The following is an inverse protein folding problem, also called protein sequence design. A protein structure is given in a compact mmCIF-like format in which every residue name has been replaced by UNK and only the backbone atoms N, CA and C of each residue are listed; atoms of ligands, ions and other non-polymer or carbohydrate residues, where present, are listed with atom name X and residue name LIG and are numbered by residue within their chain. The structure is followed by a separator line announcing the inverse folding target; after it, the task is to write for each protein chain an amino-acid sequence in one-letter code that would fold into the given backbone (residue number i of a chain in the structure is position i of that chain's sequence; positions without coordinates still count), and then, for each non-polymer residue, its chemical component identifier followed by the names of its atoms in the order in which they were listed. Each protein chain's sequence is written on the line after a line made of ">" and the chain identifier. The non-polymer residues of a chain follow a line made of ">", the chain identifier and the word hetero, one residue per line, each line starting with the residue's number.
data_IF_119644487843
#
_entry.id   IF_119644487843
#
_cell.length_a   1.000
_cell.length_b   1.000
_cell.length_c   1.000
_cell.angle_alpha   90.00
_cell.angle_beta   90.00
_cell.angle_gamma   90.00
#
_symmetry.space_group_name_H-M   'P 1'
#
loop_
_entity.id
_entity.type
_entity.pdbx_description
1 polymer ?
#
# COMPACT_ATOMS: atom_id res chain seq x y z
N UNK A 1 13.81 38.70 20.44
CA UNK A 1 13.17 39.97 19.59
C UNK A 1 14.38 41.44 19.69
N UNK A 2 15.45 40.99 18.85
CA UNK A 2 16.49 41.79 19.10
C UNK A 2 16.66 41.71 17.58
N UNK A 3 17.40 40.76 17.03
CA UNK A 3 17.42 40.47 15.71
C UNK A 3 16.62 41.23 14.64
N UNK A 4 15.08 41.86 14.38
CA UNK A 4 14.74 42.22 13.92
C UNK A 4 14.82 43.64 13.62
N UNK A 5 15.42 44.79 14.35
CA UNK A 5 15.49 46.18 14.94
C UNK A 5 16.55 45.91 14.59
N UNK A 6 17.71 45.28 14.51
CA UNK A 6 19.05 45.79 13.98
C UNK A 6 19.12 45.08 12.38
N UNK A 7 18.27 44.19 12.10
CA UNK A 7 17.61 44.21 10.40
C UNK A 7 17.18 45.61 9.79
N UNK A 8 16.46 46.18 10.44
CA UNK A 8 15.59 47.31 10.37
C UNK A 8 16.64 48.00 9.91
N UNK A 9 17.47 48.31 11.18
CA UNK A 9 18.09 50.23 11.16
C UNK A 9 19.62 49.67 9.63
N UNK A 10 19.92 48.40 10.05
CA UNK A 10 20.60 48.00 8.72
C UNK A 10 20.18 48.28 7.27
N UNK A 11 18.96 48.27 7.23
CA UNK A 11 18.01 48.23 5.82
C UNK A 11 17.56 49.80 5.90
N UNK A 12 17.75 50.61 7.02
CA UNK A 12 17.57 52.14 6.52
C UNK A 12 18.75 52.66 6.43
N UNK A 13 19.97 52.32 7.18
CA UNK A 13 20.76 52.74 6.59
C UNK A 13 21.95 52.62 5.31
N UNK A 14 21.51 51.26 4.78
CA UNK A 14 21.96 51.30 3.27
C UNK A 14 21.24 51.49 2.13
N UNK A 15 19.52 52.32 2.63
CA UNK A 15 19.03 52.91 1.83
C UNK A 15 19.16 54.60 1.42
N UNK A 16 19.52 54.87 3.01
CA UNK A 16 19.93 56.59 3.15
C UNK A 16 21.58 56.76 2.69
N UNK A 17 22.35 55.80 2.58
CA UNK A 17 23.60 55.70 2.42
C UNK A 17 24.22 55.63 0.46
N UNK A 18 23.29 54.79 -0.08
CA UNK A 18 23.73 54.52 -1.45
C UNK A 18 22.31 54.66 -2.43
N UNK A 19 21.42 55.18 -3.03
CA UNK A 19 20.55 55.38 -3.54
C UNK A 19 20.52 53.81 -4.62
N UNK A 20 21.58 53.72 -5.21
CA UNK A 20 21.60 52.50 -6.02
C UNK A 20 21.43 51.04 -4.95
N UNK A 21 21.58 51.14 -3.58
CA UNK A 21 21.38 49.85 -2.63
C UNK A 21 19.74 49.54 -2.40
N UNK A 22 18.99 51.04 -2.40
CA UNK A 22 18.00 50.96 -2.02
C UNK A 22 17.10 49.95 -3.21
N UNK A 23 17.25 50.35 -4.64
CA UNK A 23 16.92 50.13 -5.72
C UNK A 23 16.92 48.92 -5.31
N UNK A 24 18.68 48.04 -5.40
CA UNK A 24 18.41 46.82 -5.75
C UNK A 24 17.90 45.78 -4.35
N UNK A 25 17.63 46.46 -3.25
CA UNK A 25 16.30 45.66 -2.44
C UNK A 25 15.40 45.70 -2.58
N UNK A 26 15.07 46.75 -2.73
CA UNK A 26 13.31 46.68 -3.69
C UNK A 26 13.21 45.87 -4.72
N UNK A 27 14.45 45.66 -6.22
CA UNK A 27 14.02 44.65 -6.86
C UNK A 27 14.33 43.09 -6.25
N UNK A 28 14.72 43.25 -5.20
CA UNK A 28 15.26 41.86 -4.58
C UNK A 28 13.97 41.00 -4.14
N UNK A 29 13.86 42.32 -3.18
CA UNK A 29 12.15 42.13 -2.33
C UNK A 29 11.00 41.46 -3.18
N UNK A 30 10.56 42.29 -4.87
CA UNK A 30 9.86 42.02 -5.23
C UNK A 30 10.32 40.98 -6.03
N UNK A 31 11.32 40.34 -6.54
CA UNK A 31 12.00 39.01 -6.98
C UNK A 31 11.31 37.49 -5.98
N UNK A 32 11.65 38.10 -4.92
CA UNK A 32 11.32 36.87 -3.71
C UNK A 32 9.67 36.56 -3.99
N UNK A 33 8.98 37.60 -3.92
CA UNK A 33 7.09 37.46 -4.30
C UNK A 33 6.94 36.62 -5.59
N UNK A 34 8.25 37.35 -6.23
CA UNK A 34 7.87 36.78 -8.16
C UNK A 34 8.09 35.15 -8.40
N UNK A 35 9.76 34.91 -7.64
CA UNK A 35 10.00 33.91 -7.97
C UNK A 35 10.00 33.07 -6.95
N UNK A 36 9.21 33.22 -6.23
CA UNK A 36 8.85 31.64 -4.73
C UNK A 36 7.93 31.46 -5.36
N UNK A 37 6.89 32.17 -6.49
CA UNK A 37 5.80 31.15 -6.85
C UNK A 37 6.45 30.12 -8.32
N UNK A 38 7.24 30.26 -9.23
CA UNK A 38 7.66 29.78 -9.81
C UNK A 38 9.07 28.88 -9.45
N UNK A 39 9.49 28.95 -7.95
CA UNK A 39 10.61 28.47 -7.48
C UNK A 39 9.29 27.18 -7.15
N UNK A 40 8.49 27.25 -6.37
CA UNK A 40 7.66 26.46 -5.48
C UNK A 40 6.86 25.57 -6.96
N UNK A 41 6.38 26.26 -7.91
CA UNK A 41 5.91 24.85 -8.90
C UNK A 41 7.05 24.23 -9.89
N UNK A 42 8.41 24.91 -9.84
CA UNK A 42 9.71 24.68 -10.02
C UNK A 42 10.08 23.27 -9.40
N UNK A 43 10.30 23.52 -8.67
CA UNK A 43 10.76 21.97 -6.77
C UNK A 43 9.36 21.15 -7.08
N UNK A 44 8.22 21.48 -7.58
CA UNK A 44 7.07 20.52 -7.78
C UNK A 44 7.56 19.50 -8.92
N UNK A 45 7.81 20.27 -10.02
CA UNK A 45 7.85 19.40 -11.38
C UNK A 45 9.83 18.86 -11.27
N UNK A 46 10.51 19.26 -10.28
CA UNK A 46 11.57 18.88 -10.47
C UNK A 46 11.99 17.54 -9.27
N UNK A 47 10.92 17.60 -8.20
CA UNK A 47 10.71 16.51 -7.47
C UNK A 47 9.59 15.60 -7.60
N UNK A 48 9.58 14.70 -9.34
CA UNK A 48 8.99 13.56 -8.72
C UNK A 48 9.34 12.29 -8.42
N UNK A 49 9.23 12.59 -7.61
CA UNK A 49 9.26 11.60 -6.24
C UNK A 49 8.19 11.50 -5.48
N UNK A 50 7.20 11.76 -6.49
CA UNK A 50 6.13 11.11 -6.08
C UNK A 50 5.66 10.20 -7.10
N UNK A 51 6.49 8.88 -6.79
CA UNK A 51 6.04 7.16 -7.07
C UNK A 51 4.80 7.30 -6.65
N UNK A 52 3.83 7.89 -8.10
CA UNK A 52 2.16 7.21 -8.01
C UNK A 52 2.35 5.86 -7.40
N UNK A 53 1.40 5.44 -6.57
CA UNK A 53 1.72 4.33 -5.92
C UNK A 53 1.05 3.50 -7.10
N UNK A 54 2.14 3.03 -7.79
CA UNK A 54 2.03 1.26 -8.74
C UNK A 54 1.00 0.56 -8.19
N UNK A 55 -0.02 0.72 -8.75
CA UNK A 55 -0.90 -0.60 -8.36
C UNK A 55 -0.25 -1.35 -8.69
N UNK A 56 0.25 -2.61 -7.64
CA UNK A 56 0.45 -3.47 -7.45
C UNK A 56 -0.46 -4.50 -8.05
N UNK A 57 0.13 -5.39 -9.17
CA UNK A 57 -0.89 -6.31 -10.08
C UNK A 57 -0.96 -7.70 -8.74
N UNK A 58 -2.13 -8.40 -9.74
CA UNK A 58 -3.02 -9.41 -8.98
C UNK A 58 -1.77 -10.19 -8.06
N UNK A 59 -0.80 -11.36 -8.72
CA UNK A 59 0.01 -11.72 -8.55
C UNK A 59 1.24 -11.24 -7.69
N UNK A 60 1.59 -10.41 -7.44
CA UNK A 60 2.39 -9.00 -6.65
C UNK A 60 1.60 -9.24 -5.00
N UNK A 61 0.55 -8.77 -5.18
CA UNK A 61 -0.33 -8.88 -4.23
C UNK A 61 -0.53 -10.28 -3.60
N UNK A 62 -0.71 -11.02 -4.22
CA UNK A 62 -0.86 -12.42 -3.63
C UNK A 62 0.42 -13.08 -3.00
N UNK A 63 1.35 -12.76 -3.70
CA UNK A 63 2.83 -13.62 -2.98
C UNK A 63 3.12 -12.50 -2.17
N UNK A 64 3.38 -11.28 -1.94
CA UNK A 64 3.13 -10.52 -0.43
C UNK A 64 2.38 -10.90 0.73
N UNK A 65 0.94 -11.14 0.53
CA UNK A 65 -0.26 -11.84 1.58
C UNK A 65 0.64 -13.28 1.92
N UNK A 66 0.95 -13.83 0.89
CA UNK A 66 1.56 -15.53 1.42
C UNK A 66 2.85 -15.17 2.23
N UNK A 67 3.89 -14.38 2.13
CA UNK A 67 5.13 -14.40 2.55
C UNK A 67 4.92 -13.52 4.03
N UNK A 68 4.19 -12.47 4.20
CA UNK A 68 3.60 -11.62 5.33
C UNK A 68 2.85 -12.56 6.35
N UNK A 69 2.07 -13.47 5.77
CA UNK A 69 1.15 -14.54 6.67
C UNK A 69 1.81 -15.44 7.06
N UNK A 70 2.53 -15.91 6.62
CA UNK A 70 3.87 -17.28 6.81
C UNK A 70 4.69 -16.32 7.92
N UNK A 71 4.60 -15.00 7.80
CA UNK A 71 5.66 -14.64 8.30
C UNK A 71 5.03 -14.35 10.12
N UNK A 72 4.04 -13.92 10.00
CA UNK A 72 3.37 -13.35 11.23
C UNK A 72 2.68 -14.67 12.09
N UNK A 73 2.75 -15.79 11.03
CA UNK A 73 2.22 -17.11 11.75
C UNK A 73 3.81 -17.91 12.59
N UNK A 74 5.09 -17.39 12.09
CA UNK A 74 5.93 -17.79 12.47
C UNK A 74 6.21 -17.10 13.83
N UNK A 75 6.06 -15.64 14.03
CA UNK A 75 6.01 -14.77 14.94
C UNK A 75 5.03 -15.06 16.18
N UNK A 76 3.82 -15.29 15.81
CA UNK A 76 2.93 -15.97 16.69
C UNK A 76 2.99 -17.40 17.53
N UNK A 77 3.96 -18.23 16.56
CA UNK A 77 4.24 -19.45 16.84
C UNK A 77 5.42 -19.21 18.46
N UNK A 78 6.27 -18.23 18.06
CA UNK A 78 7.58 -18.02 18.86
C UNK A 78 6.79 -17.24 19.89
N UNK A 79 5.94 -16.24 19.61
CA UNK A 79 4.94 -15.46 21.01
C UNK A 79 4.34 -16.44 22.09
N UNK A 80 3.66 -17.62 21.44
CA UNK A 80 2.79 -18.99 22.17
C UNK A 80 3.67 -19.92 23.08
N UNK A 81 5.11 -19.81 22.10
CA UNK A 81 6.05 -20.82 22.43
C UNK A 81 6.58 -20.23 24.28
N UNK A 82 6.51 -18.67 24.41
CA UNK A 82 7.41 -18.09 25.09
C UNK A 82 6.74 -18.38 26.92
N UNK A 83 7.73 -18.43 27.82
CA UNK A 83 6.53 -18.85 29.14
C UNK A 83 5.76 -17.52 30.17
N UNK A 84 5.78 -16.70 29.11
CA UNK A 84 5.18 -15.29 29.85
C UNK A 84 3.70 -15.10 28.51
N UNK A 85 3.69 -16.20 27.82
CA UNK A 85 2.49 -16.33 27.16
C UNK A 85 0.63 -16.38 28.02
N UNK A 86 0.05 -16.00 28.28
CA UNK A 86 -1.07 -16.45 28.67
C UNK A 86 -2.11 -17.61 28.06
N UNK A 87 -1.48 -18.62 28.08
CA UNK A 87 -1.96 -19.85 27.40
C UNK A 87 -3.25 -20.03 27.55
N UNK A 88 -3.78 -20.03 28.99
CA UNK A 88 -5.02 -20.86 29.28
C UNK A 88 -6.12 -19.32 29.17
N UNK A 89 -5.56 -18.17 28.75
CA UNK A 89 -6.69 -17.22 28.77
C UNK A 89 -6.83 -17.53 26.95
N UNK A 90 -6.05 -17.65 26.05
CA UNK A 90 -6.13 -18.13 24.90
C UNK A 90 -7.19 -19.07 24.46
N UNK A 91 -6.57 -20.16 25.22
CA UNK A 91 -7.37 -22.02 25.06
C UNK A 91 -9.00 -21.76 25.07
N UNK A 92 -9.69 -20.51 25.89
CA UNK A 92 -10.92 -20.75 26.89
C UNK A 92 -11.40 -19.50 25.60
N UNK A 93 -10.66 -18.52 24.77
CA UNK A 93 -11.27 -18.13 23.55
C UNK A 93 -11.32 -18.84 22.49
N UNK A 94 -10.74 -20.10 22.30
CA UNK A 94 -10.43 -20.90 21.01
C UNK A 94 -11.17 -21.69 20.71
N UNK A 95 -12.42 -21.58 20.19
CA UNK A 95 -13.21 -22.94 19.46
C UNK A 95 -12.64 -24.00 19.41
N UNK A 96 -11.22 -24.37 19.03
CA UNK A 96 -10.85 -25.52 18.94
C UNK A 96 -9.25 -25.46 19.42
N UNK A 97 -9.26 -25.99 20.84
CA UNK A 97 -8.10 -25.35 21.58
C UNK A 97 -7.12 -26.61 21.15
N UNK A 98 -7.23 -27.91 20.87
CA UNK A 98 -6.30 -29.00 20.17
C UNK A 98 -6.01 -28.72 18.71
N UNK A 99 -6.58 -28.24 17.77
CA UNK A 99 -5.69 -27.46 16.37
C UNK A 99 -4.88 -26.50 16.83
N UNK A 100 -4.86 -25.36 17.89
CA UNK A 100 -4.12 -24.21 18.24
C UNK A 100 -3.29 -24.96 19.15
N UNK A 101 -3.02 -26.10 19.57
CA UNK A 101 -2.16 -26.80 20.12
C UNK A 101 -0.88 -27.14 19.44
N UNK A 102 -1.39 -28.00 18.70
CA UNK A 102 -0.90 -28.56 17.51
C UNK A 102 0.01 -27.18 16.29
N UNK A 103 -1.01 -26.01 16.26
CA UNK A 103 -0.32 -25.28 15.32
C UNK A 103 0.74 -24.55 16.20
N UNK A 104 0.83 -24.48 17.50
CA UNK A 104 1.97 -24.00 17.76
C UNK A 104 3.14 -24.87 18.15
N UNK A 105 2.90 -26.32 17.86
CA UNK A 105 3.83 -27.32 18.29
C UNK A 105 4.76 -27.59 16.65
N UNK A 106 3.98 -26.95 15.58
CA UNK A 106 4.44 -27.00 14.24
C UNK A 106 3.61 -27.30 13.20
N UNK A 107 2.61 -27.88 13.12
CA UNK A 107 1.80 -28.46 12.77
C UNK A 107 1.37 -27.13 11.79
N UNK A 108 0.57 -27.33 10.58
CA UNK A 108 -0.13 -26.75 9.61
C UNK A 108 -1.49 -25.87 10.26
N UNK A 109 -1.79 -24.48 10.28
CA UNK A 109 -2.53 -23.69 10.71
C UNK A 109 -4.09 -24.26 10.45
N UNK A 110 -3.89 -24.38 8.78
CA UNK A 110 -5.34 -25.43 7.98
C UNK A 110 -5.16 -26.74 8.36
N UNK A 111 -6.27 -27.30 8.18
CA UNK A 111 -6.00 -29.17 8.08
C UNK A 111 -6.13 -29.38 6.63
N UNK A 112 -5.67 -30.99 6.48
CA UNK A 112 -5.43 -31.39 5.01
C UNK A 112 -7.03 -31.03 4.59
N UNK A 113 -7.80 -31.51 5.16
CA UNK A 113 -9.04 -31.94 4.75
C UNK A 113 -10.30 -30.16 4.37
N UNK A 114 -9.67 -29.48 5.33
CA UNK A 114 -10.36 -27.58 5.06
C UNK A 114 -9.36 -27.42 3.45
N UNK A 115 -8.33 -27.80 3.65
CA UNK A 115 -7.49 -27.37 2.10
C UNK A 115 -8.46 -28.34 0.44
N UNK A 116 -8.48 -29.57 1.02
CA UNK A 116 -8.62 -30.43 0.43
C UNK A 116 -10.46 -29.67 0.08
N UNK A 117 -11.40 -29.90 0.79
CA UNK A 117 -12.91 -28.62 0.46
C UNK A 117 -12.85 -27.32 0.05
N UNK A 118 -11.57 -26.37 0.23
CA UNK A 118 -11.40 -25.15 -0.59
C UNK A 118 -10.98 -25.77 -2.10
N UNK A 119 -9.82 -26.65 -2.16
CA UNK A 119 -9.89 -26.78 -3.53
C UNK A 119 -10.49 -27.72 -4.13
N UNK A 120 -12.01 -28.53 -4.33
CA UNK A 120 -12.72 -28.93 -4.00
C UNK A 120 -13.63 -27.72 -4.27
N UNK A 121 -13.98 -26.73 -4.27
CA UNK A 121 -15.20 -25.64 -3.79
C UNK A 121 -14.32 -24.50 -5.16
N UNK A 122 -13.32 -23.94 -4.98
CA UNK A 122 -12.89 -23.10 -5.68
C UNK A 122 -11.74 -23.42 -6.38
N UNK A 123 -11.04 -24.80 -6.38
CA UNK A 123 -9.99 -25.33 -7.75
C UNK A 123 -9.99 -25.16 -8.94
N UNK A 124 -9.37 -25.53 -9.65
CA UNK A 124 -9.57 -25.80 -11.28
C UNK A 124 -10.85 -26.22 -11.78
N UNK A 125 -11.53 -27.38 -10.46
CA UNK A 125 -12.83 -28.12 -11.35
C UNK A 125 -13.83 -26.95 -11.19
N UNK A 126 -13.85 -26.32 -10.19
CA UNK A 126 -15.22 -25.32 -9.66
C UNK A 126 -14.61 -24.25 -10.63
N UNK A 127 -13.78 -23.66 -11.25
CA UNK A 127 -13.96 -22.13 -11.96
C UNK A 127 -14.10 -23.05 -13.42
N UNK A 128 -13.93 -24.06 -13.96
CA UNK A 128 -13.70 -25.22 -15.01
C UNK A 128 -15.15 -25.28 -15.41
N UNK A 129 -15.86 -25.35 -14.04
CA UNK A 129 -17.52 -25.74 -14.35
C UNK A 129 -17.91 -24.42 -14.41
N UNK A 130 -17.98 -23.19 -13.38
CA UNK A 130 -18.06 -22.28 -13.35
C UNK A 130 -18.35 -21.70 -15.40
N UNK A 131 -16.89 -21.74 -15.58
CA UNK A 131 -16.85 -21.53 -16.91
C UNK A 131 -17.87 -22.39 -18.21
N UNK A 132 -18.03 -23.18 -17.99
CA UNK A 132 -18.85 -24.02 -18.77
C UNK A 132 -20.72 -24.07 -18.34
N UNK A 133 -20.96 -23.55 -16.95
CA UNK A 133 -22.28 -23.22 -16.56
C UNK A 133 -22.63 -21.80 -17.09
N UNK A 134 -21.52 -21.04 -17.32
CA UNK A 134 -22.30 -19.57 -17.47
C UNK A 134 -21.62 -19.19 -19.01
N UNK A 135 -20.84 -19.90 -19.81
CA UNK A 135 -20.89 -19.68 -21.29
C UNK A 135 -21.06 -20.84 -21.94
N UNK A 136 -22.05 -21.57 -21.93
CA UNK A 136 -23.09 -22.36 -22.98
C UNK A 136 -22.71 -21.48 -24.13
N UNK A 137 -22.00 -22.70 -25.41
CA UNK A 137 -21.15 -22.39 -26.22
C UNK A 137 -22.94 -21.47 -26.97
N UNK A 138 -22.99 -20.87 -27.80
CA UNK A 138 -23.99 -20.44 -28.76
C UNK A 138 -23.34 -21.69 -29.71
N UNK A 139 -24.68 -22.63 -29.35
CA UNK A 139 -24.56 -23.61 -30.34
C UNK A 139 -25.40 -22.75 -32.02
N UNK A 140 -24.99 -22.30 -32.54
CA UNK A 140 -24.98 -21.88 -33.88
C UNK A 140 -25.97 -23.36 -34.66
N UNK A 141 -26.87 -23.22 -34.58
CA UNK A 141 -27.79 -23.81 -35.77
C UNK A 141 -27.36 -23.72 -37.07
N UNK A 142 -26.40 -24.13 -37.77
CA UNK A 142 -26.27 -23.95 -39.34
C UNK A 142 -27.39 -25.58 -39.79
N UNK A 143 -28.52 -25.05 -39.74
CA UNK A 143 -29.33 -26.32 -41.02
C UNK A 143 -29.16 -25.03 -42.29
N UNK A 144 -28.87 -26.08 -43.38
CA UNK A 144 -29.19 -25.67 -44.63
C UNK A 144 -30.32 -26.30 -44.61
N UNK A 145 -31.40 -24.55 -45.19
CA UNK A 145 -32.64 -25.19 -45.54
C UNK A 145 -32.60 -25.33 -47.19
N UNK A 146 -32.70 -26.74 -47.49
CA UNK A 146 -33.16 -27.37 -48.79
C UNK A 146 -34.38 -26.78 -48.76
N UNK A 147 -34.59 -26.03 -50.07
CA UNK A 147 -35.98 -25.37 -51.13
C UNK A 147 -35.73 -25.44 -52.26
N UNK A 148 -37.09 -26.52 -53.14
CA UNK A 148 -37.34 -26.26 -54.48
C UNK A 148 -37.37 -25.56 -55.88
#
# INVERSE_FOLDING_TARGET
>A
MWMLHVKGLVLIHFGVAIPQVAYAVTIAMLCTKFLHYPLQASCYYFHPEKLEPRYLTEDEYREQGETETVKALEELRIFCRNPTFPSWVAVVRLQSPQKFANFVLGSPHVSAEEMTAHEAQYGIGGVLLEQQLFHPETEDSDFPCVAS
#
